data_IF_275893992399
#
_entry.id   IF_275893992399
#
_cell.length_a   1.000
_cell.length_b   1.000
_cell.length_c   1.000
_cell.angle_alpha   90.00
_cell.angle_beta   90.00
_cell.angle_gamma   90.00
#
_symmetry.space_group_name_H-M   'P 1'
#
loop_
_entity.id
_entity.type
_entity.pdbx_description
1 polymer ?
#
# COMPACT_ATOMS: atom_id res chain seq x y z
N UNK A 1 -86.82 37.88 31.04
CA UNK A 1 -85.40 38.32 31.34
C UNK A 1 -84.71 37.75 30.18
N UNK A 2 -83.33 38.39 29.34
CA UNK A 2 -82.80 37.71 28.55
C UNK A 2 -82.38 36.48 27.65
N UNK A 3 -82.56 36.09 25.99
CA UNK A 3 -81.81 36.21 25.88
C UNK A 3 -80.91 35.17 25.40
N UNK A 4 -80.60 34.93 23.47
CA UNK A 4 -80.18 33.85 23.06
C UNK A 4 -79.06 32.98 23.29
N UNK A 5 -78.70 31.47 22.57
CA UNK A 5 -77.32 31.01 22.53
C UNK A 5 -77.18 31.66 20.73
N UNK A 6 -76.09 32.22 20.77
CA UNK A 6 -75.16 32.43 19.36
C UNK A 6 -74.46 31.23 18.76
N UNK A 7 -74.99 31.00 17.94
CA UNK A 7 -73.85 29.96 17.30
C UNK A 7 -72.69 30.26 16.12
N UNK A 8 -71.92 30.60 17.23
CA UNK A 8 -70.16 31.53 16.50
C UNK A 8 -69.02 30.70 16.86
N UNK A 9 -68.87 29.59 17.05
CA UNK A 9 -67.86 29.00 17.46
C UNK A 9 -67.06 27.85 16.40
N UNK A 10 -67.99 27.08 15.37
CA UNK A 10 -67.97 26.14 14.62
C UNK A 10 -66.86 26.04 13.72
N UNK A 11 -66.36 27.44 12.98
CA UNK A 11 -65.49 27.79 11.63
C UNK A 11 -64.22 28.02 12.12
N UNK A 12 -63.49 27.94 13.11
CA UNK A 12 -62.22 28.65 13.10
C UNK A 12 -61.14 27.05 13.59
N UNK A 13 -61.88 26.19 13.90
CA UNK A 13 -60.73 25.11 14.26
C UNK A 13 -60.63 23.88 13.01
N UNK A 14 -61.01 23.73 12.16
CA UNK A 14 -61.14 23.10 11.03
C UNK A 14 -59.52 23.21 9.81
N UNK A 15 -59.75 25.03 10.19
CA UNK A 15 -58.77 25.43 9.43
C UNK A 15 -57.11 25.49 9.77
N UNK A 16 -57.37 25.20 11.18
CA UNK A 16 -55.86 25.39 11.81
C UNK A 16 -55.17 23.69 11.70
N UNK A 17 -56.26 22.90 12.21
CA UNK A 17 -56.26 21.17 12.23
C UNK A 17 -55.40 20.65 10.22
N UNK A 18 -55.78 21.46 9.91
CA UNK A 18 -55.61 20.45 8.62
C UNK A 18 -54.41 21.38 7.80
N UNK A 19 -54.24 22.69 8.35
CA UNK A 19 -52.41 23.01 8.08
C UNK A 19 -51.69 22.63 9.14
N UNK A 20 -51.74 22.02 10.34
CA UNK A 20 -51.09 21.13 10.97
C UNK A 20 -50.42 19.96 10.63
N UNK A 21 -51.44 19.49 10.11
CA UNK A 21 -51.40 17.82 9.60
C UNK A 21 -50.67 17.79 8.42
N UNK A 22 -50.90 18.79 6.87
CA UNK A 22 -49.65 18.69 6.47
C UNK A 22 -48.31 19.12 6.65
N UNK A 23 -48.42 19.99 7.28
CA UNK A 23 -47.09 20.89 8.03
C UNK A 23 -46.31 19.86 8.06
N UNK A 24 -46.45 18.76 9.03
CA UNK A 24 -46.02 17.44 9.99
C UNK A 24 -45.64 16.35 9.10
N UNK A 25 -46.18 16.24 7.88
CA UNK A 25 -46.18 15.23 6.93
C UNK A 25 -44.90 15.93 5.57
N UNK A 26 -44.50 16.64 5.99
CA UNK A 26 -43.87 17.12 4.17
C UNK A 26 -42.00 17.28 5.39
N UNK A 27 -42.54 17.56 7.02
CA UNK A 27 -41.64 17.84 7.79
C UNK A 27 -40.91 16.54 7.55
N UNK A 28 -41.45 15.38 8.07
CA UNK A 28 -40.98 14.55 8.57
C UNK A 28 -40.55 13.29 6.89
N UNK A 29 -41.36 13.81 6.24
CA UNK A 29 -40.46 12.99 4.76
C UNK A 29 -39.74 13.96 4.08
N UNK A 30 -38.87 15.21 4.56
CA UNK A 30 -37.84 15.68 4.04
C UNK A 30 -36.55 15.30 5.29
N UNK A 31 -37.00 14.64 5.85
CA UNK A 31 -35.75 14.69 7.42
C UNK A 31 -35.12 13.14 7.15
N UNK A 32 -36.06 12.32 6.71
CA UNK A 32 -35.52 10.81 6.36
C UNK A 32 -34.73 10.85 4.86
N UNK A 33 -35.13 11.53 3.90
CA UNK A 33 -34.43 11.62 2.68
C UNK A 33 -33.08 12.39 2.23
N UNK A 34 -32.93 13.61 3.72
CA UNK A 34 -31.95 13.86 4.36
C UNK A 34 -30.73 13.19 4.75
N UNK A 35 -31.28 12.71 5.47
CA UNK A 35 -30.34 11.51 6.63
C UNK A 35 -29.76 10.29 5.38
N UNK A 36 -30.69 9.71 4.42
CA UNK A 36 -29.89 8.97 4.18
C UNK A 36 -28.82 9.34 3.17
N UNK A 37 -28.74 10.85 2.32
CA UNK A 37 -27.86 11.31 1.55
C UNK A 37 -26.54 11.73 2.34
N UNK A 38 -26.57 11.61 3.57
CA UNK A 38 -25.68 12.45 4.41
C UNK A 38 -24.84 10.29 4.69
N UNK A 39 -25.28 9.32 4.65
CA UNK A 39 -24.63 8.24 5.04
C UNK A 39 -23.61 7.19 3.74
N UNK A 40 -23.56 8.07 2.67
CA UNK A 40 -23.07 7.64 1.63
C UNK A 40 -21.67 8.38 1.42
N UNK A 41 -21.74 9.75 1.97
CA UNK A 41 -20.33 10.15 1.64
C UNK A 41 -19.22 10.14 2.62
N UNK A 42 -19.31 8.80 3.56
CA UNK A 42 -18.15 8.42 4.50
C UNK A 42 -17.07 7.14 3.87
N UNK A 43 -17.17 6.45 2.30
CA UNK A 43 -16.54 6.01 2.28
C UNK A 43 -15.64 6.23 1.09
N UNK A 44 -14.89 7.89 1.66
CA UNK A 44 -13.84 8.11 1.25
C UNK A 44 -12.86 7.01 1.17
N UNK A 45 -12.61 6.18 0.39
CA UNK A 45 -10.99 4.91 0.19
C UNK A 45 -10.13 5.45 0.50
N UNK A 46 -9.71 5.34 1.20
CA UNK A 46 -8.30 5.86 1.19
C UNK A 46 -7.38 4.44 0.52
N UNK A 47 -7.38 5.21 -0.91
CA UNK A 47 -6.34 5.06 -1.79
C UNK A 47 -4.91 4.54 -1.08
N UNK A 48 -4.64 3.70 -0.95
CA UNK A 48 -2.82 3.65 -0.46
C UNK A 48 -2.27 4.08 -0.98
N UNK A 49 -1.11 4.66 -1.41
CA UNK A 49 -0.14 5.52 -2.82
C UNK A 49 0.49 3.96 -2.19
N UNK A 50 0.99 3.32 -3.11
CA UNK A 50 1.94 2.69 -3.36
C UNK A 50 3.49 3.17 -3.12
N UNK A 51 4.29 2.28 -3.28
CA UNK A 51 5.91 2.91 -3.32
C UNK A 51 6.16 3.22 -4.75
N UNK A 52 5.80 2.21 -5.56
CA UNK A 52 5.89 2.20 -7.21
C UNK A 52 4.82 2.41 -7.65
N UNK A 53 3.75 3.33 -7.33
CA UNK A 53 2.64 3.55 -8.19
C UNK A 53 3.05 4.97 -9.13
N UNK A 54 4.21 5.32 -9.40
CA UNK A 54 4.73 6.35 -10.25
C UNK A 54 5.98 5.85 -11.04
N UNK A 55 6.24 4.75 -10.71
CA UNK A 55 6.85 3.78 -11.79
C UNK A 55 6.42 2.91 -12.82
N UNK A 56 7.09 2.52 -13.37
CA UNK A 56 6.28 1.35 -14.58
C UNK A 56 6.97 0.28 -14.54
N UNK A 57 6.21 -1.21 -14.41
CA UNK A 57 6.98 -1.92 -14.57
C UNK A 57 7.28 -2.41 -15.29
N UNK A 58 8.51 -3.12 -14.98
CA UNK A 58 9.29 -3.74 -16.17
C UNK A 58 9.20 -5.54 -16.72
N UNK A 59 8.94 -6.15 -15.57
CA UNK A 59 9.19 -7.53 -15.55
C UNK A 59 8.86 -8.04 -14.23
N UNK A 60 8.22 -9.38 -13.56
CA UNK A 60 7.90 -9.96 -12.61
C UNK A 60 8.25 -11.32 -12.85
N UNK A 61 8.50 -11.92 -11.84
CA UNK A 61 8.63 -13.34 -11.56
C UNK A 61 8.57 -14.05 -9.94
N UNK A 62 9.09 -15.41 -10.11
CA UNK A 62 9.24 -16.22 -8.68
C UNK A 62 10.18 -16.90 -8.35
N UNK A 63 10.35 -16.79 -7.12
CA UNK A 63 11.91 -17.60 -6.60
C UNK A 63 11.44 -18.81 -5.63
N UNK A 64 11.52 -20.04 -6.75
CA UNK A 64 10.98 -21.34 -6.01
C UNK A 64 12.60 -22.03 -5.49
N UNK A 65 12.14 -23.28 -3.83
CA UNK A 65 13.28 -23.49 -3.42
C UNK A 65 12.72 -24.71 -3.85
N UNK A 66 13.69 -26.33 -4.29
CA UNK A 66 12.46 -27.46 -4.41
C UNK A 66 11.45 -27.19 -5.07
N UNK A 67 10.14 -27.74 -4.26
CA UNK A 67 9.05 -27.72 -4.73
C UNK A 67 8.27 -26.17 -4.20
N UNK A 68 8.47 -25.67 -3.84
CA UNK A 68 7.95 -24.29 -2.84
C UNK A 68 8.05 -23.01 -3.55
N UNK A 69 7.05 -22.09 -3.79
CA UNK A 69 7.33 -20.84 -4.16
C UNK A 69 7.75 -20.36 -2.70
N UNK A 70 8.69 -19.40 -2.89
CA UNK A 70 9.14 -18.26 -1.57
C UNK A 70 8.59 -16.99 -1.75
N UNK A 71 8.66 -17.00 -2.59
CA UNK A 71 8.23 -15.28 -2.97
C UNK A 71 8.47 -14.83 -4.39
N UNK A 72 7.51 -14.08 -4.55
CA UNK A 72 7.47 -13.39 -5.72
C UNK A 72 8.01 -11.58 -5.94
N UNK A 73 8.60 -11.30 -7.08
CA UNK A 73 9.12 -10.56 -6.95
C UNK A 73 8.87 -10.00 -8.24
N UNK A 74 8.62 -8.04 -8.46
CA UNK A 74 8.70 -7.24 -9.35
C UNK A 74 9.71 -6.02 -9.39
N UNK A 75 10.04 -5.71 -10.77
CA UNK A 75 10.95 -4.89 -11.03
C UNK A 75 10.56 -3.84 -11.40
N UNK A 76 10.48 -2.50 -11.40
CA UNK A 76 10.20 -1.11 -11.70
C UNK A 76 10.91 -0.17 -12.05
N UNK A 77 11.01 0.90 -13.09
CA UNK A 77 12.12 1.89 -13.66
C UNK A 77 11.08 3.21 -14.03
N UNK A 78 11.56 3.85 -13.36
CA UNK A 78 10.90 5.69 -14.16
C UNK A 78 11.18 5.30 -15.45
N UNK A 79 10.88 6.49 -16.37
CA UNK A 79 11.17 6.49 -17.59
C UNK A 79 12.37 6.80 -18.51
N UNK A 80 13.24 7.74 -17.26
CA UNK A 80 14.61 7.88 -17.21
C UNK A 80 15.61 7.01 -16.82
N UNK A 81 15.03 5.95 -16.59
CA UNK A 81 15.94 4.83 -15.74
C UNK A 81 16.87 5.37 -14.15
N UNK A 82 16.47 6.48 -14.16
CA UNK A 82 17.29 7.23 -12.86
C UNK A 82 17.05 6.40 -11.59
N UNK A 83 15.36 6.13 -11.30
CA UNK A 83 14.83 5.96 -10.07
C UNK A 83 14.30 4.33 -10.65
N UNK A 84 14.56 3.23 -9.59
CA UNK A 84 14.43 1.54 -9.69
C UNK A 84 13.51 1.44 -8.57
N UNK A 85 12.95 0.13 -8.29
CA UNK A 85 12.33 -0.28 -7.52
C UNK A 85 12.33 -1.81 -7.32
N UNK A 86 12.34 -2.54 -6.53
CA UNK A 86 12.15 -4.06 -6.59
C UNK A 86 10.91 -4.40 -5.30
N UNK A 87 9.98 -4.66 -5.85
CA UNK A 87 8.76 -5.24 -4.77
C UNK A 87 9.15 -6.73 -4.59
N UNK A 88 8.74 -6.88 -3.66
CA UNK A 88 9.22 -8.26 -3.01
C UNK A 88 7.74 -8.95 -1.78
N UNK A 89 6.92 -9.64 -2.88
CA UNK A 89 6.28 -10.39 -2.04
C UNK A 89 6.45 -11.57 -1.44
N UNK A 90 6.15 -12.39 -0.15
CA UNK A 90 6.28 -13.36 0.34
C UNK A 90 5.31 -14.31 1.02
N UNK A 91 5.28 -15.37 -0.03
CA UNK A 91 4.62 -16.49 0.45
C UNK A 91 5.24 -17.33 1.73
N UNK A 92 5.66 -17.26 2.09
CA UNK A 92 5.93 -17.96 3.69
C UNK A 92 6.38 -16.84 5.03
N UNK A 93 6.38 -17.15 6.34
CA UNK A 93 6.59 -16.50 7.36
C UNK A 93 8.25 -16.74 7.29
N UNK A 94 8.85 -15.47 7.95
CA UNK A 94 10.62 -15.73 7.65
C UNK A 94 10.73 -14.62 8.72
N UNK A 95 12.30 -15.06 9.38
CA UNK A 95 12.51 -14.22 10.25
C UNK A 95 13.44 -13.02 9.96
N UNK A 96 12.98 -11.85 10.65
CA UNK A 96 14.00 -11.29 10.00
C UNK A 96 15.67 -11.23 10.05
N UNK A 97 16.29 -12.14 10.96
CA UNK A 97 17.25 -12.44 11.10
C UNK A 97 17.77 -13.33 9.67
N UNK A 98 16.83 -14.30 10.10
CA UNK A 98 17.20 -15.08 8.53
C UNK A 98 17.41 -14.34 6.83
N UNK A 99 16.28 -13.42 6.76
CA UNK A 99 16.10 -12.75 5.81
C UNK A 99 17.16 -11.47 5.56
N UNK A 100 18.01 -11.15 6.48
CA UNK A 100 19.07 -10.92 6.35
C UNK A 100 20.24 -11.24 6.58
N UNK A 101 20.58 -12.69 7.32
CA UNK A 101 22.27 -13.17 6.54
C UNK A 101 21.76 -13.87 5.33
N UNK A 102 20.35 -14.58 4.68
CA UNK A 102 20.24 -14.64 2.83
C UNK A 102 20.75 -13.55 2.40
N UNK A 103 20.43 -12.10 2.68
CA UNK A 103 21.12 -11.22 2.04
C UNK A 103 22.73 -11.20 2.01
N UNK A 104 23.61 -11.00 3.16
CA UNK A 104 24.70 -11.12 3.51
C UNK A 104 25.25 -12.58 2.71
N UNK A 105 24.92 -13.33 2.52
CA UNK A 105 25.28 -14.89 1.57
C UNK A 105 25.02 -14.48 0.05
N UNK A 106 24.21 -13.52 -0.22
CA UNK A 106 24.03 -13.20 -1.71
C UNK A 106 25.30 -12.66 -1.70
N UNK A 107 25.46 -11.34 -0.79
CA UNK A 107 26.17 -10.20 -1.47
C UNK A 107 27.83 -10.72 -1.36
N UNK A 108 27.77 -12.06 -0.42
CA UNK A 108 29.17 -12.95 -0.25
C UNK A 108 29.31 -13.66 -1.79
N UNK A 109 28.70 -14.14 -2.36
CA UNK A 109 28.46 -14.79 -3.53
C UNK A 109 28.57 -13.91 -4.48
N UNK A 110 28.02 -12.67 -4.77
CA UNK A 110 28.76 -11.59 -5.84
C UNK A 110 29.41 -10.65 -5.04
N UNK A 111 30.23 -11.16 -4.55
CA UNK A 111 31.98 -10.69 -4.36
C UNK A 111 32.15 -9.38 -3.80
N UNK A 112 30.88 -9.04 -3.04
CA UNK A 112 31.39 -7.75 -2.33
C UNK A 112 32.42 -8.10 -1.23
N UNK A 113 32.92 -6.59 -0.58
CA UNK A 113 33.43 -6.70 0.56
C UNK A 113 32.74 -6.68 1.73
N UNK A 114 33.88 -7.68 2.67
CA UNK A 114 33.75 -7.56 4.04
C UNK A 114 33.28 -6.40 4.71
N UNK A 115 33.46 -5.39 4.09
CA UNK A 115 33.55 -4.06 4.81
C UNK A 115 32.37 -3.19 4.47
N UNK A 116 31.89 -3.53 3.17
CA UNK A 116 31.42 -2.96 2.98
C UNK A 116 30.10 -3.68 3.28
N UNK A 117 29.51 -5.49 3.27
CA UNK A 117 28.48 -5.91 3.77
C UNK A 117 28.35 -5.15 4.98
N UNK A 118 29.58 -5.84 5.82
CA UNK A 118 28.82 -5.37 7.56
C UNK A 118 28.42 -4.20 7.93
N UNK A 119 28.92 -3.24 7.02
CA UNK A 119 28.47 -1.86 7.12
C UNK A 119 26.61 -2.19 7.00
N UNK A 120 26.17 -2.30 5.76
CA UNK A 120 25.28 -2.63 5.25
C UNK A 120 24.41 -3.40 5.72
N UNK A 121 24.58 -4.46 6.60
CA UNK A 121 23.53 -5.32 7.25
C UNK A 121 23.13 -4.70 8.87
N UNK A 122 24.13 -3.52 9.43
CA UNK A 122 23.38 -3.28 10.69
C UNK A 122 22.05 -2.39 10.22
N UNK A 123 21.97 -1.22 9.61
CA UNK A 123 20.73 -0.61 9.36
C UNK A 123 19.67 -1.88 8.88
N UNK A 124 19.83 -3.19 8.30
CA UNK A 124 19.05 -4.12 7.98
C UNK A 124 18.22 -4.55 9.19
N UNK A 125 19.10 -4.87 10.07
CA UNK A 125 19.19 -5.77 11.14
C UNK A 125 18.01 -4.78 12.18
N UNK A 126 18.41 -3.36 12.07
CA UNK A 126 17.67 -2.59 12.89
C UNK A 126 16.21 -1.93 12.17
N UNK A 127 16.12 -2.60 10.94
CA UNK A 127 14.50 -1.76 10.24
C UNK A 127 13.87 -2.87 9.78
N UNK A 128 14.36 -4.42 9.33
CA UNK A 128 13.51 -5.31 9.03
C UNK A 128 12.84 -6.03 9.84
N UNK A 129 11.46 -5.93 9.70
CA UNK A 129 10.32 -6.76 10.65
C UNK A 129 10.69 -8.32 9.50
N UNK A 130 10.20 -9.62 11.14
CA UNK A 130 9.82 -10.69 10.49
C UNK A 130 8.56 -10.39 9.20
N UNK A 131 8.75 -11.49 8.08
CA UNK A 131 7.71 -11.76 7.25
C UNK A 131 7.00 -12.45 7.61
N UNK A 132 5.40 -12.19 7.26
CA UNK A 132 4.96 -13.35 6.95
C UNK A 132 4.02 -13.75 5.55
N UNK A 133 3.25 -14.69 5.11
CA UNK A 133 2.49 -14.75 4.18
C UNK A 133 2.33 -13.70 3.75
N UNK A 134 2.18 -13.28 2.55
CA UNK A 134 1.43 -11.86 1.74
C UNK A 134 2.12 -10.94 2.27
N UNK A 135 3.17 -10.83 3.21
CA UNK A 135 4.21 -9.50 3.67
C UNK A 135 4.77 -9.24 2.54
N UNK A 136 4.79 -7.84 2.03
CA UNK A 136 6.02 -7.10 0.81
C UNK A 136 6.99 -6.11 1.55
N UNK A 137 7.89 -6.47 0.83
CA UNK A 137 9.46 -5.69 1.33
C UNK A 137 9.81 -4.90 -0.22
N UNK A 138 9.50 -3.38 -0.09
CA UNK A 138 9.77 -2.68 -1.55
C UNK A 138 11.15 -2.07 -0.75
N UNK A 139 12.16 -2.22 -2.23
CA UNK A 139 13.26 -0.98 -2.00
C UNK A 139 12.76 0.10 -3.32
N UNK A 140 12.98 1.27 -2.95
CA UNK A 140 12.82 2.20 -3.99
C UNK A 140 14.72 2.82 -4.13
N UNK A 141 15.28 3.06 -4.84
CA UNK A 141 16.39 3.42 -5.14
C UNK A 141 15.94 4.86 -6.30
N UNK A 142 16.24 6.02 -5.30
CA UNK A 142 15.92 7.24 -5.80
C UNK A 142 16.67 8.16 -6.63
N UNK A 143 16.75 8.83 -7.40
CA UNK A 143 17.53 9.95 -8.24
C UNK A 143 18.95 10.10 -7.35
N UNK A 144 18.90 10.31 -6.23
CA UNK A 144 19.79 10.61 -5.42
C UNK A 144 20.85 9.60 -5.11
N UNK A 145 20.65 8.22 -5.42
CA UNK A 145 20.66 6.61 -5.35
C UNK A 145 20.75 6.54 -3.29
N UNK A 146 19.75 7.01 -2.60
CA UNK A 146 19.67 6.80 -1.83
C UNK A 146 18.38 5.63 -1.87
N UNK A 147 18.62 4.82 -0.96
CA UNK A 147 17.71 3.78 -0.81
C UNK A 147 16.58 3.94 0.41
N UNK A 148 15.49 3.59 0.14
CA UNK A 148 14.30 4.00 0.65
C UNK A 148 13.72 2.72 0.98
N UNK A 149 12.95 2.29 2.56
CA UNK A 149 12.50 0.53 2.13
C UNK A 149 11.35 0.97 2.95
N UNK A 150 9.73 0.02 2.21
CA UNK A 150 8.66 0.18 2.68
C UNK A 150 8.27 -1.07 2.98
N UNK A 151 7.37 -1.46 4.28
CA UNK A 151 7.20 -2.94 4.75
C UNK A 151 5.69 -2.83 4.67
N UNK A 152 4.60 -3.35 3.85
CA UNK A 152 3.42 -3.65 3.65
C UNK A 152 2.96 -1.95 3.28
N UNK A 153 3.45 -1.59 2.12
CA UNK A 153 3.34 0.18 1.78
C UNK A 153 4.01 1.08 2.87
N UNK A 154 4.28 0.44 4.18
CA UNK A 154 4.49 1.77 4.90
C UNK A 154 6.32 1.89 5.07
N UNK A 155 6.70 3.49 4.82
CA UNK A 155 8.22 3.56 5.31
C UNK A 155 8.71 2.85 6.46
N UNK A 156 9.34 2.11 6.42
CA UNK A 156 10.61 1.32 7.47
C UNK A 156 11.79 2.12 7.53
N UNK A 157 12.47 3.06 6.77
CA UNK A 157 13.97 3.28 7.28
C UNK A 157 14.61 3.63 5.49
N UNK A 158 15.29 4.14 5.76
CA UNK A 158 16.36 4.57 4.29
C UNK A 158 18.08 4.45 4.42
N UNK A 159 18.66 4.17 3.70
CA UNK A 159 20.28 4.11 3.83
C UNK A 159 20.50 5.03 2.98
N UNK A 160 21.64 5.90 3.90
CA UNK A 160 22.27 7.10 2.52
C UNK A 160 23.20 6.49 2.13
N UNK A 161 23.88 5.37 2.07
CA UNK A 161 24.87 4.83 0.90
C UNK A 161 24.91 4.89 -0.40
N UNK A 162 25.03 5.48 -1.25
CA UNK A 162 25.09 5.65 -2.90
C UNK A 162 25.51 4.53 -2.98
N UNK A 163 26.22 3.73 -2.85
CA UNK A 163 26.47 2.53 -3.41
C UNK A 163 25.55 1.00 -2.87
N UNK A 164 24.37 1.37 -1.49
CA UNK A 164 23.85 0.02 -1.21
C UNK A 164 22.64 -0.12 -2.11
N UNK A 165 22.34 0.54 -2.67
CA UNK A 165 20.55 0.77 -3.43
C UNK A 165 21.38 -0.63 -4.67
N UNK A 166 22.41 -0.03 -5.63
CA UNK A 166 22.99 -0.54 -6.76
C UNK A 166 23.67 -2.35 -6.16
N UNK A 167 23.99 -2.38 -4.72
CA UNK A 167 24.50 -3.73 -4.32
C UNK A 167 23.20 -4.32 -4.13
N UNK A 168 22.42 -3.91 -3.61
CA UNK A 168 21.25 -4.49 -3.20
C UNK A 168 20.24 -4.86 -4.24
N UNK A 169 20.17 -4.33 -5.16
CA UNK A 169 19.44 -4.63 -6.33
C UNK A 169 20.20 -5.58 -7.57
N UNK A 170 21.29 -5.54 -7.13
CA UNK A 170 21.90 -6.91 -7.72
C UNK A 170 22.13 -8.34 -7.90
N UNK A 171 21.34 -8.73 -6.33
CA UNK A 171 20.90 -9.58 -5.89
C UNK A 171 20.31 -10.47 -7.03
N UNK A 172 19.22 -9.78 -7.42
CA UNK A 172 18.24 -10.10 -8.53
C UNK A 172 18.60 -9.73 -9.82
N UNK A 173 19.49 -8.59 -10.16
CA UNK A 173 19.64 -8.25 -11.38
C UNK A 173 21.09 -7.90 -12.05
N UNK A 174 22.36 -8.62 -11.36
CA UNK A 174 23.38 -8.87 -11.75
C UNK A 174 23.12 -9.71 -12.60
N UNK A 175 24.11 -9.99 -14.00
CA UNK A 175 24.64 -11.32 -15.02
C UNK A 175 25.58 -12.23 -13.83
N UNK A 176 25.75 -11.88 -12.36
CA UNK A 176 26.00 -12.91 -11.37
C UNK A 176 25.48 -13.31 -10.56
N UNK A 177 24.21 -13.16 -10.64
CA UNK A 177 22.89 -13.64 -9.70
C UNK A 177 22.82 -14.95 -9.24
N UNK A 178 23.05 -15.62 -8.19
CA UNK A 178 22.44 -17.11 -8.25
C UNK A 178 21.12 -17.47 -8.44
N UNK A 179 20.30 -16.46 -9.53
CA UNK A 179 18.85 -16.97 -9.80
C UNK A 179 18.71 -16.02 -11.26
N UNK A 180 19.56 -16.52 -12.57
CA UNK A 180 19.31 -16.14 -13.51
C UNK A 180 17.91 -15.99 -14.55
N UNK A 181 17.56 -17.08 -13.99
CA UNK A 181 16.24 -17.33 -14.55
C UNK A 181 15.31 -16.45 -14.29
N UNK A 182 15.35 -16.10 -13.01
CA UNK A 182 14.21 -14.76 -12.28
C UNK A 182 14.85 -13.23 -13.13
N UNK A 183 16.29 -13.01 -12.59
CA UNK A 183 16.68 -12.05 -13.41
C UNK A 183 15.66 -11.58 -14.74
N UNK A 184 15.96 -13.11 -15.69
CA UNK A 184 15.11 -12.32 -17.17
C UNK A 184 13.99 -12.40 -16.91
N UNK A 185 12.88 -12.78 -16.35
CA UNK A 185 12.05 -12.41 -16.09
C UNK A 185 11.92 -11.01 -15.89
N UNK A 186 12.60 -10.69 -14.66
CA UNK A 186 12.53 -9.17 -13.97
C UNK A 186 12.99 -8.34 -14.80
N UNK A 187 14.01 -8.39 -15.60
CA UNK A 187 14.34 -7.69 -16.69
C UNK A 187 13.26 -8.09 -18.19
N UNK A 188 12.42 -9.09 -18.09
CA UNK A 188 11.25 -8.79 -19.33
C UNK A 188 12.00 -9.52 -20.64
N UNK A 189 13.24 -10.48 -20.29
CA UNK A 189 13.85 -10.34 -21.43
C UNK A 189 13.39 -12.27 -21.88
N UNK A 190 12.92 -12.51 -21.10
CA UNK A 190 11.57 -14.08 -21.83
C UNK A 190 10.72 -13.38 -22.75
N UNK A 191 11.00 -13.17 -24.07
CA UNK A 191 10.62 -13.22 -24.78
C UNK A 191 10.12 -14.38 -25.66
#
# INVERSE_FOLDING_TARGET
MAYPRNPTQALKSESVNARAHQQAKNTLLSFITLSLIFAVLLFSGHVKASAVDDLSKRGEGEMSYLFWTLYSAEFYTAPSGSERALKIEYYRAIDSEDLVDATEDQWNKLGYSNSNIQRWLKPLYAMWPNVEEGSTLTIRVAEDNVSRFYFDEQPIGTIQDKNFGDAFLAIWLSENTSEPGLRKQLLGLNK
#
